data_IF_273963193291
#
_entry.id   IF_273963193291
#
_cell.length_a   1.000
_cell.length_b   1.000
_cell.length_c   1.000
_cell.angle_alpha   90.00
_cell.angle_beta   90.00
_cell.angle_gamma   90.00
#
_symmetry.space_group_name_H-M   'P 1'
#
loop_
_entity.id
_entity.type
_entity.pdbx_description
1 polymer ?
#
# COMPACT_ATOMS: atom_id res chain seq x y z
N UNK A 1 25.21 12.84 1.62
CA UNK A 1 25.18 12.15 1.33
C UNK A 1 24.83 10.60 2.39
N UNK A 2 23.30 10.19 2.03
CA UNK A 2 22.61 9.76 2.60
C UNK A 2 23.34 7.51 2.56
N UNK A 3 23.86 7.17 3.51
CA UNK A 3 25.09 6.27 3.56
C UNK A 3 24.04 4.88 3.84
N UNK A 4 22.62 5.03 3.80
CA UNK A 4 21.42 4.32 3.69
C UNK A 4 21.35 3.45 2.18
N UNK A 5 21.64 4.34 0.89
CA UNK A 5 21.32 4.28 -0.14
C UNK A 5 22.19 3.61 -1.82
N UNK A 6 23.48 3.43 -1.03
CA UNK A 6 24.48 2.88 -1.88
C UNK A 6 24.26 1.46 -1.98
N UNK A 7 23.91 0.23 -1.23
CA UNK A 7 23.37 -1.35 -1.57
C UNK A 7 22.10 -1.62 -0.75
N UNK A 8 20.99 -1.20 -1.25
CA UNK A 8 19.55 -1.38 -0.83
C UNK A 8 19.78 -3.32 -1.72
N UNK A 9 20.60 -3.71 -0.42
CA UNK A 9 20.00 -5.47 -0.86
C UNK A 9 18.70 -5.91 -0.40
N UNK A 10 17.92 -6.58 -1.50
CA UNK A 10 16.62 -7.15 -1.34
C UNK A 10 17.06 -8.60 -0.98
N UNK A 11 16.20 -9.04 0.06
CA UNK A 11 15.85 -10.36 0.75
C UNK A 11 15.18 -11.34 -0.53
N UNK A 12 15.62 -12.44 -0.22
CA UNK A 12 15.59 -12.87 -1.64
C UNK A 12 13.94 -13.32 -2.11
N UNK A 13 13.02 -13.39 -0.69
CA UNK A 13 11.92 -13.17 -1.45
C UNK A 13 11.27 -11.94 -1.94
N UNK A 14 12.07 -10.80 -1.53
CA UNK A 14 11.64 -9.21 -1.83
C UNK A 14 11.71 -9.66 -3.66
N UNK A 15 12.88 -9.80 -3.90
CA UNK A 15 13.46 -10.26 -5.04
C UNK A 15 12.38 -11.00 -6.12
N UNK A 16 11.72 -12.22 -5.55
CA UNK A 16 11.04 -12.95 -6.42
C UNK A 16 9.56 -11.90 -5.90
N UNK A 17 9.22 -11.63 -5.59
CA UNK A 17 8.10 -10.78 -5.43
C UNK A 17 8.06 -9.34 -6.80
N UNK A 18 9.43 -8.94 -6.99
CA UNK A 18 9.78 -8.05 -8.15
C UNK A 18 9.81 -8.93 -9.56
N UNK A 19 10.07 -9.92 -9.36
CA UNK A 19 10.49 -11.32 -10.32
C UNK A 19 8.83 -11.20 -10.74
N UNK A 20 7.63 -11.58 -9.90
CA UNK A 20 6.26 -11.76 -10.16
C UNK A 20 5.67 -10.39 -10.46
N UNK A 21 6.03 -9.36 -10.35
CA UNK A 21 5.63 -8.10 -10.85
C UNK A 21 5.70 -8.34 -12.14
N UNK A 22 6.81 -8.45 -12.68
CA UNK A 22 7.46 -7.92 -14.20
C UNK A 22 6.91 -8.98 -14.70
N UNK A 23 6.75 -10.28 -14.11
CA UNK A 23 6.37 -11.33 -15.03
C UNK A 23 4.82 -11.44 -15.73
N UNK A 24 4.17 -10.65 -14.58
CA UNK A 24 2.69 -10.44 -14.30
C UNK A 24 2.37 -9.73 -15.66
N UNK A 25 3.24 -8.31 -15.75
CA UNK A 25 3.11 -7.50 -16.64
C UNK A 25 1.95 -6.45 -16.20
N UNK A 26 0.85 -5.88 -17.69
CA UNK A 26 -0.10 -5.07 -17.37
C UNK A 26 -0.95 -5.66 -17.03
N UNK A 27 -1.73 -5.24 -16.34
CA UNK A 27 -3.34 -6.00 -15.16
C UNK A 27 -3.25 -5.27 -14.31
N UNK A 28 -4.37 -5.85 -13.46
CA UNK A 28 -4.61 -5.31 -11.98
C UNK A 28 -4.19 -6.38 -10.61
N UNK A 29 -2.96 -6.23 -9.65
CA UNK A 29 -2.79 -7.15 -9.55
C UNK A 29 -2.56 -7.01 -8.13
N UNK A 30 -2.83 -8.07 -7.15
CA UNK A 30 -2.84 -7.84 -5.58
C UNK A 30 -1.82 -8.54 -5.29
N UNK A 31 -0.54 -8.06 -4.27
CA UNK A 31 0.36 -8.57 -3.59
C UNK A 31 0.18 -8.66 -2.02
N UNK A 32 -0.01 -9.96 -1.79
CA UNK A 32 -0.31 -10.15 -0.44
C UNK A 32 1.02 -10.34 0.85
N UNK A 33 1.42 -9.42 1.63
CA UNK A 33 3.14 -9.42 2.39
C UNK A 33 2.48 -8.88 3.49
N UNK A 34 2.68 -9.82 4.64
CA UNK A 34 2.38 -9.49 6.14
C UNK A 34 3.44 -7.89 6.29
N UNK A 35 2.50 -7.64 7.33
CA UNK A 35 3.57 -6.68 7.75
C UNK A 35 4.80 -6.57 8.45
N UNK A 36 5.76 -5.90 7.82
CA UNK A 36 7.00 -6.31 8.78
C UNK A 36 8.07 -6.88 7.43
N UNK A 37 7.37 -7.36 6.61
CA UNK A 37 8.16 -7.90 5.27
C UNK A 37 8.79 -6.71 3.88
N UNK A 38 8.59 -5.50 4.48
CA UNK A 38 8.92 -4.88 3.54
C UNK A 38 8.47 -4.31 2.30
N UNK A 39 7.09 -4.01 2.35
CA UNK A 39 6.78 -3.53 1.30
C UNK A 39 7.10 -2.70 0.46
N UNK A 40 6.91 -1.61 1.62
CA UNK A 40 7.53 -0.04 1.00
C UNK A 40 9.02 -0.18 0.00
N UNK A 41 9.70 -1.15 0.46
CA UNK A 41 11.22 -1.53 -0.55
C UNK A 41 10.81 -2.35 -1.72
N UNK A 42 10.05 -2.86 -1.38
CA UNK A 42 9.52 -3.83 -2.43
C UNK A 42 8.78 -2.63 -3.20
N UNK A 43 7.99 -2.03 -3.15
CA UNK A 43 7.41 -1.33 -4.43
C UNK A 43 7.87 -0.41 -4.98
N UNK A 44 8.85 0.74 -4.06
CA UNK A 44 9.91 1.39 -4.65
C UNK A 44 11.34 0.76 -5.19
N UNK A 45 10.87 -0.64 -5.06
CA UNK A 45 12.40 -0.86 -6.11
C UNK A 45 11.56 -1.69 -7.34
N UNK A 46 10.00 -1.66 -7.48
CA UNK A 46 9.55 -1.60 -9.14
C UNK A 46 10.09 -0.56 -10.24
N UNK A 47 10.69 -1.40 -11.15
CA UNK A 47 10.97 0.07 -12.54
C UNK A 47 10.47 0.37 -12.76
N UNK A 48 10.43 1.69 -13.05
CA UNK A 48 9.65 3.12 -13.39
C UNK A 48 9.55 2.68 -15.20
N UNK A 49 8.80 2.43 -15.70
CA UNK A 49 8.64 2.42 -17.75
C UNK A 49 7.60 3.73 -17.70
N UNK A 50 7.23 4.32 -16.60
CA UNK A 50 6.47 5.51 -17.35
C UNK A 50 6.11 6.43 -15.43
N UNK A 51 5.44 7.59 -15.57
CA UNK A 51 4.80 8.02 -14.26
C UNK A 51 4.75 7.02 -13.60
N UNK A 52 4.28 7.33 -11.73
CA UNK A 52 3.94 6.23 -11.36
C UNK A 52 3.39 6.66 -9.92
N UNK A 53 2.27 6.92 -9.66
CA UNK A 53 1.56 7.21 -8.43
C UNK A 53 1.16 5.73 -7.62
N UNK A 54 1.14 6.52 -6.11
CA UNK A 54 1.47 5.40 -5.15
C UNK A 54 -0.05 6.18 -4.13
N UNK A 55 -0.66 5.45 -3.93
CA UNK A 55 -2.11 6.03 -3.33
C UNK A 55 -1.49 5.21 -1.78
N UNK A 56 -2.32 6.23 -0.82
CA UNK A 56 -2.05 6.00 0.21
C UNK A 56 -3.08 6.54 1.49
N UNK A 57 -3.26 5.98 2.07
CA UNK A 57 -5.06 5.89 3.25
C UNK A 57 -4.65 7.18 4.01
N UNK A 58 -3.22 6.54 4.56
CA UNK A 58 -2.63 7.49 5.83
C UNK A 58 -1.69 8.44 5.19
N UNK A 59 -2.01 10.01 5.80
CA UNK A 59 -1.01 11.01 5.36
C UNK A 59 0.26 10.47 5.93
N UNK A 60 0.77 10.39 6.90
CA UNK A 60 2.07 9.26 7.30
C UNK A 60 2.72 8.95 6.47
N UNK A 61 1.95 8.16 5.24
CA UNK A 61 2.61 7.07 4.68
C UNK A 61 3.00 7.59 3.27
N UNK A 62 2.45 8.88 2.88
CA UNK A 62 2.75 9.60 1.79
C UNK A 62 4.06 9.67 1.52
N UNK A 63 4.80 10.35 2.83
CA UNK A 63 6.35 10.77 2.86
C UNK A 63 7.20 9.55 2.44
N UNK A 64 7.00 8.14 3.16
CA UNK A 64 7.74 6.93 3.24
C UNK A 64 8.70 6.65 2.24
N UNK A 65 8.17 6.48 1.06
CA UNK A 65 8.31 6.34 -0.39
C UNK A 65 10.28 7.22 -0.25
N UNK A 66 9.96 8.67 -0.19
CA UNK A 66 10.63 9.42 -0.79
C UNK A 66 12.23 9.54 -0.50
N UNK A 67 12.59 8.66 0.44
CA UNK A 67 13.96 8.65 0.44
C UNK A 67 14.73 7.61 -0.21
N UNK A 68 13.72 6.64 -0.61
CA UNK A 68 14.00 5.42 -1.95
C UNK A 68 14.15 5.69 -2.85
N UNK A 69 13.49 6.89 -3.62
CA UNK A 69 13.50 7.51 -5.01
C UNK A 69 14.46 8.66 -5.05
N UNK A 70 14.81 9.36 -3.84
CA UNK A 70 15.43 10.55 -4.22
C UNK A 70 16.49 9.94 -3.93
N UNK A 71 17.24 9.19 -3.89
CA UNK A 71 18.71 8.41 -3.30
C UNK A 71 19.20 8.10 -4.04
N UNK A 72 18.35 7.66 -5.23
CA UNK A 72 18.23 6.86 -7.09
C UNK A 72 18.19 7.91 -7.73
N UNK A 73 18.00 9.53 -7.15
CA UNK A 73 17.99 10.29 -8.16
C UNK A 73 16.54 10.54 -9.29
N UNK A 74 15.43 10.01 -8.63
CA UNK A 74 14.28 9.68 -9.15
C UNK A 74 13.55 11.36 -8.62
N UNK A 75 12.92 12.30 -9.39
CA UNK A 75 11.54 12.60 -9.22
C UNK A 75 10.56 12.50 -8.11
N UNK A 76 10.55 13.13 -7.49
CA UNK A 76 9.72 12.67 -6.21
C UNK A 76 8.75 13.94 -6.04
N UNK A 77 7.09 13.56 -6.33
CA UNK A 77 6.43 14.81 -5.89
C UNK A 77 5.38 14.22 -4.91
N UNK A 78 4.78 15.37 -4.23
CA UNK A 78 3.66 15.05 -3.36
C UNK A 78 2.16 15.63 -3.39
N UNK A 79 1.24 14.64 -3.47
CA UNK A 79 -0.37 15.47 -3.40
C UNK A 79 -1.16 15.23 -2.34
N UNK A 80 -0.83 15.93 -1.32
CA UNK A 80 -1.37 16.03 0.02
C UNK A 80 -1.90 17.36 1.08
N UNK A 81 -2.88 17.53 1.04
CA UNK A 81 -3.22 19.24 1.75
C UNK A 81 -2.84 19.96 0.79
N UNK A 82 -2.19 21.25 1.21
CA UNK A 82 -1.54 22.34 0.41
C UNK A 82 -0.40 21.73 -0.49
N UNK A 83 0.16 20.95 -0.31
CA UNK A 83 1.39 20.52 -1.65
C UNK A 83 0.67 19.78 -2.93
N UNK A 84 1.27 19.87 -4.03
CA UNK A 84 0.68 19.57 -5.05
C UNK A 84 2.31 19.01 -5.88
N UNK A 85 1.72 18.16 -7.22
CA UNK A 85 3.05 17.54 -7.70
C UNK A 85 2.95 18.64 -9.10
N UNK A 86 4.15 18.42 -9.82
CA UNK A 86 4.50 19.29 -10.71
C UNK A 86 5.10 18.45 -11.68
N UNK A 87 4.43 17.24 -12.04
CA UNK A 87 5.31 16.93 -13.52
C UNK A 87 6.51 15.60 -12.65
N UNK A 88 6.63 15.51 -11.91
CA UNK A 88 7.41 14.30 -11.45
C UNK A 88 7.07 12.90 -11.67
N UNK A 89 8.13 12.34 -11.69
CA UNK A 89 8.10 10.91 -12.38
C UNK A 89 7.38 9.93 -11.52
N UNK A 90 7.50 10.16 -10.08
CA UNK A 90 7.11 9.43 -8.77
C UNK A 90 5.73 10.55 -8.34
N UNK A 91 4.68 10.11 -8.35
CA UNK A 91 4.06 10.61 -7.32
C UNK A 91 3.13 10.37 -6.29
N UNK A 92 3.37 10.85 -4.67
CA UNK A 92 2.71 10.06 -3.84
C UNK A 92 1.30 10.69 -3.25
N UNK A 93 0.55 10.48 -3.03
CA UNK A 93 -0.93 10.66 -3.26
C UNK A 93 -1.43 10.17 -1.45
N UNK A 94 -2.51 11.28 -0.68
CA UNK A 94 -3.36 10.88 -0.41
C UNK A 94 -4.04 10.55 -0.93
N UNK A 95 -5.20 9.59 -0.79
CA UNK A 95 -6.78 9.37 -1.25
C UNK A 95 -7.84 10.26 -1.13
N UNK A 96 -7.45 10.78 0.08
CA UNK A 96 -8.36 12.42 0.50
C UNK A 96 -8.17 13.40 0.19
N UNK A 97 -6.77 13.63 -0.60
CA UNK A 97 -6.75 15.32 -1.47
C UNK A 97 -6.77 14.62 -2.52
N UNK A 98 -6.13 13.20 -3.27
CA UNK A 98 -6.06 13.02 -4.65
C UNK A 98 -7.89 12.96 -5.28
N UNK A 99 -8.72 12.59 -4.19
CA UNK A 99 -10.23 11.95 -5.04
C UNK A 99 -10.97 13.50 -4.62
N UNK A 100 -10.47 14.88 -4.71
CA UNK A 100 -11.37 15.60 -4.82
C UNK A 100 -11.19 15.99 -6.37
N UNK A 101 -11.97 16.31 -6.24
CA UNK A 101 -12.66 16.38 -8.44
C UNK A 101 -11.74 17.58 -9.10
N UNK A 102 -11.46 19.05 -8.51
CA UNK A 102 -10.62 19.70 -9.05
C UNK A 102 -9.20 19.25 -8.58
N UNK A 103 -8.60 18.22 -8.16
CA UNK A 103 -7.25 18.04 -7.81
C UNK A 103 -7.13 16.32 -9.17
N UNK A 104 -8.28 15.63 -8.54
CA UNK A 104 -8.55 14.38 -9.52
C UNK A 104 -8.50 14.73 -11.34
N UNK A 105 -8.92 15.60 -11.37
CA UNK A 105 -9.53 16.20 -13.10
C UNK A 105 -8.11 17.09 -13.56
N UNK A 106 -7.33 17.53 -12.76
CA UNK A 106 -5.85 18.26 -13.60
C UNK A 106 -5.25 17.06 -14.06
N UNK A 107 -5.16 15.94 -13.71
CA UNK A 107 -4.75 14.91 -14.57
C UNK A 107 -5.63 14.02 -15.42
N UNK A 108 -4.70 13.86 -16.72
CA UNK A 108 -4.86 13.09 -17.85
C UNK A 108 -5.40 11.43 -17.03
N UNK A 109 -6.13 10.93 -17.62
CA UNK A 109 -6.66 9.46 -17.57
C UNK A 109 -5.38 8.67 -17.52
N UNK A 110 -4.22 8.92 -18.41
CA UNK A 110 -3.44 8.16 -18.74
C UNK A 110 -2.15 8.61 -18.27
N UNK A 111 -2.31 9.86 -17.29
CA UNK A 111 -0.92 10.21 -16.66
C UNK A 111 0.26 9.31 -16.07
N UNK A 112 -0.46 8.28 -15.47
CA UNK A 112 0.44 7.52 -14.57
C UNK A 112 0.61 6.00 -15.59
N UNK A 113 1.48 5.05 -15.81
CA UNK A 113 1.75 4.04 -16.67
C UNK A 113 1.30 3.11 -15.38
N UNK A 114 2.19 3.36 -13.98
CA UNK A 114 1.85 2.36 -12.47
C UNK A 114 0.98 3.40 -11.65
N UNK A 115 0.20 2.51 -11.24
CA UNK A 115 -0.67 2.77 -10.07
C UNK A 115 -0.32 1.87 -8.36
N UNK A 116 0.54 2.17 -7.63
CA UNK A 116 0.24 1.56 -6.30
C UNK A 116 -0.64 1.71 -5.21
N UNK A 117 -1.12 0.82 -5.10
CA UNK A 117 -2.29 1.16 -3.90
C UNK A 117 -1.75 0.58 -2.30
N UNK A 118 -1.15 1.33 -1.44
CA UNK A 118 -0.69 1.29 -0.37
C UNK A 118 -1.99 1.02 0.30
N UNK A 119 -1.53 -0.33 1.37
CA UNK A 119 -3.21 -1.07 2.28
C UNK A 119 -4.37 -1.59 1.06
N UNK A 120 -3.73 -1.77 0.07
CA UNK A 120 -4.92 -1.91 -1.15
C UNK A 120 -5.91 -3.06 -0.69
N UNK A 121 -6.52 -3.49 0.79
CA UNK A 121 -7.61 -3.64 1.36
C UNK A 121 -8.66 -2.61 1.35
N UNK A 122 -8.62 -1.39 1.33
CA UNK A 122 -9.65 -0.25 0.78
C UNK A 122 -10.12 -0.07 -0.37
N UNK A 123 -9.26 -0.53 -1.49
CA UNK A 123 -9.40 -0.55 -2.86
C UNK A 123 -10.72 -0.30 -3.32
N UNK A 124 -11.80 -1.31 -2.45
CA UNK A 124 -13.04 -1.59 -2.61
C UNK A 124 -14.02 -0.25 -2.39
N UNK A 125 -13.35 0.72 -2.07
CA UNK A 125 -14.66 2.09 -1.29
C UNK A 125 -14.85 2.76 -2.91
N UNK A 126 -15.53 3.25 -2.33
CA UNK A 126 -15.85 4.16 -3.45
C UNK A 126 -15.02 5.33 -4.04
N UNK A 127 -14.36 6.15 -2.74
CA UNK A 127 -12.86 7.15 -2.70
C UNK A 127 -12.01 6.34 -3.73
N UNK A 128 -11.72 5.38 -3.42
CA UNK A 128 -10.74 4.84 -4.12
C UNK A 128 -10.80 4.48 -5.64
N UNK A 129 -11.95 3.55 -5.79
CA UNK A 129 -12.66 3.49 -7.33
C UNK A 129 -12.82 4.67 -7.92
N UNK A 130 -13.11 5.91 -7.55
CA UNK A 130 -13.19 6.97 -7.85
C UNK A 130 -11.89 7.34 -8.83
N UNK A 131 -10.80 7.55 -8.39
CA UNK A 131 -9.53 7.52 -8.39
C UNK A 131 -8.95 6.48 -9.58
N UNK A 132 -9.09 5.24 -9.02
CA UNK A 132 -8.81 4.09 -10.03
C UNK A 132 -9.73 4.19 -11.62
N UNK A 133 -10.52 4.05 -11.21
CA UNK A 133 -11.59 4.62 -12.71
C UNK A 133 -10.77 6.27 -13.60
N UNK A 134 -10.93 7.00 -13.22
CA UNK A 134 -10.03 8.05 -13.54
C UNK A 134 -9.05 7.63 -14.46
N UNK A 135 -7.70 6.70 -13.50
CA UNK A 135 -6.39 6.44 -14.16
C UNK A 135 -6.64 5.10 -14.82
N UNK A 136 -7.82 4.97 -15.45
CA UNK A 136 -8.14 3.86 -16.26
C UNK A 136 -7.24 3.57 -17.77
N UNK A 137 -6.47 4.78 -18.00
CA UNK A 137 -4.99 4.83 -18.89
C UNK A 137 -3.78 3.99 -18.47
N UNK A 138 -4.04 3.27 -17.13
CA UNK A 138 -2.82 3.13 -16.13
C UNK A 138 -2.42 1.41 -17.02
N UNK A 139 -1.18 1.32 -17.59
CA UNK A 139 -0.78 0.01 -18.06
C UNK A 139 -1.19 -0.51 -16.66
N UNK A 140 -0.80 -0.65 -15.33
CA UNK A 140 -0.61 -1.85 -14.42
C UNK A 140 -1.62 -0.96 -12.90
N UNK A 141 -2.15 -2.02 -12.24
CA UNK A 141 -2.15 -1.05 -10.45
C UNK A 141 -1.88 -2.24 -10.03
N UNK A 142 -1.33 -1.96 -8.96
CA UNK A 142 -0.75 -3.18 -8.00
C UNK A 142 -0.99 -2.85 -6.91
N UNK A 143 -2.08 -3.50 -6.19
CA UNK A 143 -2.32 -3.58 -4.94
C UNK A 143 -1.69 -4.46 -3.65
N UNK A 144 -0.61 -3.49 -2.73
CA UNK A 144 -0.22 -4.29 -1.70
C UNK A 144 -0.87 -4.37 -0.38
N UNK A 145 -0.94 -5.40 0.16
CA UNK A 145 -2.28 -5.65 1.56
C UNK A 145 -1.53 -6.56 2.26
N UNK A 146 -1.28 -6.39 3.58
CA UNK A 146 -1.21 -7.88 4.75
C UNK A 146 -2.25 -8.69 4.97
N UNK A 147 -3.26 -8.13 4.73
CA UNK A 147 -4.36 -9.06 4.66
C UNK A 147 -5.13 -9.18 3.69
N UNK A 148 -5.03 -10.04 2.21
CA UNK A 148 -5.69 -10.10 1.08
C UNK A 148 -6.99 -10.97 1.36
N UNK A 149 -7.39 -11.80 2.72
CA UNK A 149 -8.94 -11.66 3.41
C UNK A 149 -9.00 -11.36 4.07
N UNK A 150 -10.44 -10.54 4.14
CA UNK A 150 -10.62 -9.56 5.14
C UNK A 150 -12.26 -10.63 4.37
N UNK A 151 -13.08 -11.13 5.63
CA UNK A 151 -14.16 -12.09 5.09
C UNK A 151 -15.36 -11.24 4.16
N UNK A 152 -15.10 -10.13 3.44
CA UNK A 152 -15.69 -9.78 2.00
C UNK A 152 -14.87 -9.85 1.33
N UNK A 153 -14.37 -10.95 0.59
CA UNK A 153 -13.49 -11.73 -0.61
C UNK A 153 -14.43 -10.91 -1.83
N UNK A 154 -16.01 -10.32 -1.58
CA UNK A 154 -16.50 -9.74 -2.80
C UNK A 154 -15.68 -8.43 -2.99
N UNK A 155 -15.33 -7.57 -2.18
CA UNK A 155 -14.51 -6.38 -2.64
C UNK A 155 -13.54 -6.10 -3.03
N UNK A 156 -12.20 -6.81 -3.08
CA UNK A 156 -11.00 -6.89 -3.66
C UNK A 156 -10.89 -7.85 -5.60
N UNK A 157 -12.02 -8.71 -5.19
CA UNK A 157 -11.81 -9.13 -6.43
C UNK A 157 -12.58 -8.39 -7.49
N UNK A 158 -13.32 -7.52 -7.46
CA UNK A 158 -13.88 -6.44 -8.26
C UNK A 158 -13.11 -5.47 -8.29
N UNK A 159 -11.63 -5.07 -8.24
CA UNK A 159 -10.58 -4.37 -8.48
C UNK A 159 -9.69 -5.01 -8.93
N UNK A 160 -8.98 -6.16 -8.34
CA UNK A 160 -7.82 -6.88 -8.50
C UNK A 160 -8.02 -7.97 -9.36
N UNK A 161 -7.36 -8.46 -10.32
CA UNK A 161 -7.89 -9.59 -11.27
C UNK A 161 -7.01 -10.82 -10.46
N UNK A 162 -6.34 -10.61 -10.26
CA UNK A 162 -5.15 -12.19 -9.39
C UNK A 162 -4.60 -11.54 -8.06
N UNK A 163 -4.16 -12.45 -7.54
CA UNK A 163 -3.03 -12.49 -5.97
C UNK A 163 -1.64 -12.94 -6.64
N UNK A 164 -0.83 -12.33 -7.67
CA UNK A 164 0.62 -13.03 -7.98
C UNK A 164 1.64 -13.35 -6.73
N UNK A 165 1.80 -12.89 -5.26
CA UNK A 165 2.48 -13.19 -4.59
C UNK A 165 1.74 -12.66 -3.21
N UNK A 166 2.25 -14.06 -2.38
CA UNK A 166 1.31 -14.21 -1.33
C UNK A 166 3.00 -14.55 -0.51
N UNK A 167 2.63 -13.84 1.01
CA UNK A 167 3.53 -14.22 2.09
C UNK A 167 2.84 -13.40 3.18
N UNK A 168 2.30 -14.58 3.72
CA UNK A 168 1.15 -14.14 5.38
C UNK A 168 2.59 -13.94 6.51
N UNK A 169 1.85 -14.08 7.61
CA UNK A 169 2.68 -13.74 8.96
C UNK A 169 3.25 -15.34 9.52
N UNK A 170 2.93 -16.24 9.29
CA UNK A 170 3.52 -17.44 9.19
C UNK A 170 4.48 -17.67 8.50
N UNK A 171 4.23 -17.94 7.03
CA UNK A 171 5.69 -17.61 6.56
C UNK A 171 6.76 -17.25 6.94
N UNK A 172 6.56 -15.49 6.82
CA UNK A 172 7.40 -14.77 7.56
C UNK A 172 8.43 -15.19 8.95
N UNK A 173 7.43 -15.81 9.76
CA UNK A 173 8.01 -16.39 11.17
C UNK A 173 8.54 -17.70 10.79
N UNK A 174 8.57 -18.44 10.12
CA UNK A 174 8.80 -19.98 9.65
C UNK A 174 10.09 -19.50 8.94
N UNK A 175 10.10 -18.64 8.14
CA UNK A 175 11.48 -18.70 7.81
C UNK A 175 12.34 -17.32 8.29
N UNK A 176 11.89 -16.89 9.45
CA UNK A 176 12.94 -16.41 10.16
C UNK A 176 12.99 -14.53 9.98
N UNK A 177 12.42 -14.28 9.23
CA UNK A 177 11.99 -12.73 9.09
C UNK A 177 11.24 -12.05 9.59
N UNK A 178 10.52 -12.60 10.42
CA UNK A 178 8.96 -12.21 11.22
C UNK A 178 9.74 -13.14 12.87
N UNK A 179 9.43 -11.98 14.07
CA UNK A 179 9.67 -12.61 15.40
C UNK A 179 8.17 -13.65 15.75
N UNK A 180 8.43 -14.60 16.41
CA UNK A 180 7.86 -15.37 17.31
C UNK A 180 6.60 -14.27 18.02
N UNK A 181 5.25 -15.03 17.47
CA UNK A 181 4.49 -13.82 18.49
C UNK A 181 4.98 -14.71 19.68
N UNK A 182 4.58 -13.84 20.88
CA UNK A 182 4.31 -14.42 22.67
C UNK A 182 3.08 -13.89 22.98
N UNK A 183 1.96 -14.77 22.95
CA UNK A 183 0.60 -14.37 23.34
C UNK A 183 1.03 -14.53 24.78
N UNK A 184 0.83 -13.40 25.95
CA UNK A 184 0.22 -13.51 27.48
C UNK A 184 -0.46 -13.10 27.91
N UNK A 185 -1.94 -14.07 28.27
CA UNK A 185 -2.76 -14.02 29.16
C UNK A 185 -3.09 -12.86 30.07
N UNK A 186 -2.98 -11.84 30.54
CA UNK A 186 -3.02 -11.23 31.08
C UNK A 186 -4.65 -11.64 31.98
N UNK A 187 -4.90 -12.33 33.27
CA UNK A 187 -6.04 -12.41 33.72
C UNK A 187 -5.74 -11.42 35.07
N UNK A 188 -6.54 -10.57 34.26
CA UNK A 188 -7.41 -9.18 35.83
C UNK A 188 -8.48 -9.76 35.96
N UNK A 189 -8.44 -9.70 37.41
CA UNK A 189 -9.40 -10.51 38.27
C UNK A 189 -10.71 -8.62 38.16
N UNK A 190 -11.01 -8.90 37.10
CA UNK A 190 -12.16 -7.60 37.19
C UNK A 190 -13.57 -8.06 37.67
N UNK A 191 -13.83 -7.18 39.18
CA UNK A 191 -14.86 -7.63 39.10
C UNK A 191 -16.10 -6.59 39.08
N UNK A 192 -17.23 -7.07 37.94
CA UNK A 192 -18.25 -6.61 37.17
C UNK A 192 -19.24 -5.70 38.38
N UNK A 193 -19.05 -6.29 39.97
CA UNK A 193 -19.57 -5.96 40.88
C UNK A 193 -20.02 -4.45 41.27
N UNK A 194 -20.97 -3.83 40.62
CA UNK A 194 -21.21 -2.18 40.83
C UNK A 194 -21.28 -1.41 39.22
N UNK A 195 -21.18 -2.31 38.31
CA UNK A 195 -21.26 -1.77 36.70
C UNK A 195 -22.55 -2.00 36.41
N UNK A 196 -23.80 -1.25 36.42
CA UNK A 196 -24.88 -0.64 35.71
C UNK A 196 -25.00 -1.04 34.79
N UNK A 197 -25.82 -1.66 34.17
CA UNK A 197 -26.31 -1.30 32.14
C UNK A 197 -27.20 -0.11 32.24
N UNK A 198 -27.19 1.15 31.45
CA UNK A 198 -27.80 2.18 31.22
C UNK A 198 -27.94 1.85 29.87
N UNK A 199 -28.82 1.81 28.98
CA UNK A 199 -29.18 2.17 27.60
C UNK A 199 -28.36 1.34 26.74
N UNK A 200 -28.00 0.08 27.06
CA UNK A 200 -27.31 -0.92 26.31
C UNK A 200 -25.66 -1.02 26.97
N UNK A 201 -25.31 0.11 27.10
CA UNK A 201 -24.11 0.15 27.19
C UNK A 201 -23.20 0.09 29.07
N UNK A 202 -21.70 -0.35 28.70
CA UNK A 202 -21.79 -0.47 30.65
C UNK A 202 -21.27 0.68 30.46
N UNK A 203 -21.03 1.44 31.85
CA UNK A 203 -20.71 2.68 32.34
C UNK A 203 -19.55 2.31 33.55
#
# INVERSE_FOLDING_TARGET
>A
ENPYMQNLQYRPYQEECLDAIESAGAGKHLIALATGLGKTVIFTGIPNRGRTLILSHRDELVRQPEKYYKGRGISFGIEKADEHANGEDIVSASIQSLSQDTRLNSYAADTFDTVIVDEAHHAAAPTYRKVLDHFSGATRILGFTATPKRGDDIGLSCVFDDIIFDRDIRWGITHGYLSRIRCEEIRGQYSLAGITKTNGDYS
#
